data_IF_342639000325
#
_entry.id   IF_342639000325
#
_cell.length_a   1.000
_cell.length_b   1.000
_cell.length_c   1.000
_cell.angle_alpha   90.00
_cell.angle_beta   90.00
_cell.angle_gamma   90.00
#
_symmetry.space_group_name_H-M   'P 1'
#
loop_
_entity.id
_entity.type
_entity.pdbx_description
1 polymer ?
#
# COMPACT_ATOMS: atom_id res chain seq x y z
N UNK A 1 -11.69 -18.28 31.43
CA UNK A 1 -11.12 -18.95 30.87
C UNK A 1 -10.45 -19.55 29.92
N UNK A 2 -9.32 -19.46 29.40
CA UNK A 2 -8.65 -20.14 28.29
C UNK A 2 -9.25 -19.58 26.86
N UNK A 3 -8.84 -18.81 25.91
CA UNK A 3 -9.13 -18.59 24.76
C UNK A 3 -7.84 -19.30 24.21
N UNK A 4 -8.21 -19.97 23.11
CA UNK A 4 -7.40 -21.18 22.98
C UNK A 4 -6.16 -20.29 21.47
N UNK A 5 -5.39 -20.77 21.66
CA UNK A 5 -4.54 -20.83 20.83
C UNK A 5 -4.41 -21.97 19.61
N UNK A 6 -4.28 -21.71 17.98
CA UNK A 6 -4.41 -22.79 17.61
C UNK A 6 -2.83 -22.53 17.06
N UNK A 7 -1.81 -23.48 17.52
CA UNK A 7 -0.59 -23.59 16.61
C UNK A 7 -0.90 -25.13 16.37
N UNK A 8 -0.42 -24.97 15.13
CA UNK A 8 -0.69 -26.70 14.49
C UNK A 8 0.23 -26.36 13.16
N UNK A 9 1.48 -26.84 13.82
CA UNK A 9 2.42 -27.12 12.99
C UNK A 9 2.58 -29.19 12.31
N UNK A 10 2.14 -28.71 11.09
CA UNK A 10 2.64 -29.78 10.10
C UNK A 10 2.71 -30.07 9.08
N UNK A 11 4.21 -29.95 8.36
CA UNK A 11 4.31 -30.34 7.67
C UNK A 11 4.40 -31.94 7.42
N UNK A 12 3.91 -32.09 6.18
CA UNK A 12 4.08 -33.24 5.77
C UNK A 12 4.20 -32.77 4.20
N UNK A 13 5.79 -33.02 3.87
CA UNK A 13 5.65 -32.96 2.52
C UNK A 13 5.26 -34.42 1.89
N UNK A 14 4.96 -34.02 0.71
CA UNK A 14 4.40 -35.15 -0.17
C UNK A 14 4.51 -34.11 -1.73
N UNK A 15 5.64 -34.32 -2.12
CA UNK A 15 6.15 -34.12 -3.59
C UNK A 15 4.82 -34.14 -4.89
N UNK A 16 4.29 -33.46 -5.22
CA UNK A 16 4.07 -33.52 -6.78
C UNK A 16 4.83 -32.05 -7.91
N UNK A 17 6.01 -33.20 -7.68
CA UNK A 17 6.80 -32.45 -9.11
C UNK A 17 5.71 -32.66 -10.37
N UNK A 18 4.72 -31.75 -10.42
CA UNK A 18 4.38 -31.50 -11.61
C UNK A 18 4.68 -30.19 -12.26
N UNK A 19 5.33 -30.26 -13.39
CA UNK A 19 6.44 -29.63 -14.24
C UNK A 19 6.03 -28.13 -14.49
N UNK A 20 7.07 -27.01 -13.65
CA UNK A 20 7.18 -25.98 -13.80
C UNK A 20 7.88 -25.40 -14.76
N UNK A 21 8.16 -26.16 -15.85
CA UNK A 21 8.28 -25.77 -16.90
C UNK A 21 7.33 -25.33 -17.72
N UNK A 22 7.66 -23.75 -17.60
CA UNK A 22 7.55 -22.69 -18.33
C UNK A 22 6.23 -22.09 -18.25
N UNK A 23 5.86 -21.55 -17.29
CA UNK A 23 4.87 -20.19 -17.13
C UNK A 23 6.13 -19.24 -17.39
N UNK A 24 7.07 -19.10 -18.37
CA UNK A 24 7.49 -18.43 -19.47
C UNK A 24 6.80 -17.00 -19.25
N UNK A 25 6.63 -15.95 -18.43
CA UNK A 25 6.42 -14.33 -18.73
C UNK A 25 6.25 -14.32 -20.28
N UNK A 26 4.58 -13.93 -20.83
CA UNK A 26 4.47 -14.08 -22.01
C UNK A 26 4.99 -12.87 -22.09
N UNK A 27 6.14 -12.86 -23.30
CA UNK A 27 7.13 -11.63 -23.43
C UNK A 27 6.14 -10.10 -23.88
N UNK A 28 7.01 -9.45 -23.70
CA UNK A 28 6.50 -7.95 -23.48
C UNK A 28 5.16 -7.92 -24.50
N UNK A 29 3.99 -7.42 -24.56
CA UNK A 29 3.06 -7.16 -25.47
C UNK A 29 3.64 -6.16 -26.29
N UNK A 30 4.28 -6.25 -27.39
CA UNK A 30 5.03 -5.28 -28.46
C UNK A 30 3.83 -4.74 -28.81
N UNK A 31 2.43 -4.74 -28.95
CA UNK A 31 1.23 -4.18 -29.16
C UNK A 31 0.80 -3.33 -28.08
N UNK A 32 0.96 -3.40 -27.11
CA UNK A 32 0.27 -2.17 -26.31
C UNK A 32 -0.19 -1.15 -25.83
N UNK A 33 -1.34 -0.78 -26.36
CA UNK A 33 -1.64 0.84 -26.48
C UNK A 33 -0.67 1.50 -25.76
N UNK A 34 -0.41 1.38 -24.40
CA UNK A 34 0.17 2.16 -23.55
C UNK A 34 1.68 1.99 -23.13
N UNK A 35 2.12 2.82 -22.86
CA UNK A 35 3.90 2.54 -22.44
C UNK A 35 3.88 1.77 -20.83
N UNK A 36 4.69 1.01 -21.05
CA UNK A 36 5.40 0.22 -19.86
C UNK A 36 5.01 1.69 -18.30
N UNK A 37 4.39 1.61 -17.38
CA UNK A 37 4.72 2.42 -16.06
C UNK A 37 6.53 2.23 -15.57
N UNK A 38 7.01 3.30 -15.70
CA UNK A 38 7.85 3.52 -15.13
C UNK A 38 8.21 3.90 -13.34
N UNK A 39 8.82 3.83 -12.69
CA UNK A 39 8.76 3.94 -11.07
C UNK A 39 10.19 4.20 -10.97
N UNK A 40 10.38 5.45 -9.74
CA UNK A 40 11.38 5.90 -9.33
C UNK A 40 11.00 5.62 -7.27
N UNK A 41 12.02 5.32 -6.58
CA UNK A 41 11.88 5.52 -5.04
C UNK A 41 11.41 7.44 -5.00
N UNK A 42 10.80 7.25 -4.23
CA UNK A 42 10.53 8.48 -4.16
C UNK A 42 10.43 9.15 -2.30
N UNK A 43 9.75 7.98 -0.63
CA UNK A 43 10.01 8.52 0.18
C UNK A 43 9.90 7.01 0.51
N UNK A 44 10.86 6.86 1.56
CA UNK A 44 11.01 5.38 2.15
C UNK A 44 9.69 6.34 4.12
N UNK A 45 8.91 5.32 4.57
CA UNK A 45 8.52 5.65 6.13
C UNK A 45 8.64 4.28 6.78
N UNK A 46 9.30 4.80 7.96
CA UNK A 46 9.81 4.18 8.74
C UNK A 46 8.54 3.78 10.15
N UNK A 47 8.05 3.33 10.40
CA UNK A 47 6.74 2.86 11.22
C UNK A 47 7.19 2.15 12.43
N UNK A 48 6.14 2.50 13.45
CA UNK A 48 5.62 1.49 14.34
C UNK A 48 4.39 0.99 14.35
N UNK A 49 3.95 0.28 14.40
CA UNK A 49 2.63 -0.51 14.62
C UNK A 49 2.03 -0.85 16.17
N UNK A 50 1.26 -0.86 16.40
CA UNK A 50 0.43 -1.34 17.30
C UNK A 50 -0.13 -2.26 16.82
N UNK A 51 -0.92 -3.14 18.01
CA UNK A 51 -2.11 -4.78 18.09
C UNK A 51 -2.72 -4.13 17.64
N UNK A 52 -3.94 -4.63 16.75
CA UNK A 52 -5.18 -3.79 16.20
C UNK A 52 -6.34 -4.44 17.04
N UNK A 53 -7.17 -3.23 16.91
CA UNK A 53 -8.30 -3.71 17.54
C UNK A 53 -9.36 -4.30 16.69
N UNK A 54 -9.94 -5.36 16.95
CA UNK A 54 -10.50 -6.21 15.91
C UNK A 54 -12.34 -6.21 16.18
N UNK A 55 -13.24 -5.75 15.06
CA UNK A 55 -14.42 -5.21 15.60
C UNK A 55 -15.65 -6.37 13.94
N UNK A 56 -16.23 -7.15 14.71
CA UNK A 56 -17.34 -7.83 13.56
C UNK A 56 -18.20 -6.86 12.92
N UNK A 57 -18.25 -6.74 11.53
CA UNK A 57 -19.27 -5.60 10.89
C UNK A 57 -20.05 -6.41 9.98
N UNK A 58 -21.16 -6.07 9.50
CA UNK A 58 -21.91 -6.57 8.08
C UNK A 58 -20.99 -7.25 6.98
N UNK A 59 -19.77 -6.93 6.60
CA UNK A 59 -19.18 -7.32 5.95
C UNK A 59 -17.92 -8.19 6.21
N UNK A 60 -18.24 -8.45 7.44
CA UNK A 60 -16.76 -8.92 8.20
C UNK A 60 -15.97 -8.82 9.14
N UNK A 61 -14.91 -9.33 9.44
CA UNK A 61 -13.54 -9.30 10.34
C UNK A 61 -13.34 -7.25 10.17
N UNK A 62 -13.16 -6.41 10.73
CA UNK A 62 -12.46 -5.34 10.64
C UNK A 62 -11.50 -5.65 11.69
N UNK A 63 -10.44 -4.76 11.49
CA UNK A 63 -8.95 -4.69 11.84
C UNK A 63 -8.84 -3.14 12.26
N UNK A 64 -9.07 -2.18 13.32
CA UNK A 64 -8.37 -1.44 13.10
C UNK A 64 -7.02 -0.57 14.24
N UNK A 65 -5.70 -0.42 13.41
CA UNK A 65 -4.65 -0.53 13.85
C UNK A 65 -3.96 0.92 14.43
N UNK A 66 -4.11 1.67 15.07
CA UNK A 66 -3.74 3.14 15.93
C UNK A 66 -2.43 3.08 15.30
N UNK A 67 -2.36 4.16 14.78
CA UNK A 67 -0.92 5.25 14.73
C UNK A 67 -0.23 5.76 15.56
N UNK A 68 0.05 4.97 16.85
CA UNK A 68 0.05 5.45 18.09
C UNK A 68 1.96 5.92 18.04
N UNK A 69 2.58 5.57 17.62
CA UNK A 69 4.25 5.39 17.59
C UNK A 69 4.63 6.51 16.90
N UNK A 70 4.05 6.84 15.89
CA UNK A 70 4.69 7.97 14.71
C UNK A 70 5.49 7.11 13.64
N UNK A 71 6.63 8.08 13.37
CA UNK A 71 7.45 7.57 12.50
C UNK A 71 8.32 8.56 11.39
N UNK A 72 8.92 7.77 10.79
CA UNK A 72 10.03 9.24 9.86
C UNK A 72 9.67 8.87 8.45
N UNK A 73 9.49 9.74 7.77
CA UNK A 73 9.33 9.97 6.30
C UNK A 73 11.00 10.40 6.02
N UNK A 74 11.44 9.79 4.81
CA UNK A 74 12.79 10.38 4.41
C UNK A 74 12.62 9.67 2.72
N UNK A 75 13.21 11.05 2.19
CA UNK A 75 13.65 11.17 0.37
C UNK A 75 13.40 12.43 -0.02
N UNK A 76 12.39 12.25 -0.82
CA UNK A 76 12.16 13.60 -1.72
C UNK A 76 11.80 14.82 -0.31
N UNK A 77 11.27 14.39 0.39
CA UNK A 77 11.31 15.19 1.50
C UNK A 77 11.72 14.26 3.12
N UNK A 78 11.83 15.07 3.74
CA UNK A 78 12.08 14.59 5.59
C UNK A 78 10.86 15.46 6.11
N UNK A 79 10.33 14.50 7.18
CA UNK A 79 8.96 14.68 7.69
C UNK A 79 9.22 13.56 9.17
N UNK A 80 8.51 13.62 10.29
CA UNK A 80 7.46 13.06 11.62
C UNK A 80 6.93 12.50 10.99
N UNK A 81 6.31 11.52 10.99
CA UNK A 81 5.06 10.87 10.51
C UNK A 81 4.70 11.09 12.07
N UNK A 82 3.23 12.12 12.27
CA UNK A 82 3.00 11.93 13.62
C UNK A 82 1.63 11.18 13.54
N UNK A 83 1.91 10.78 15.23
CA UNK A 83 0.90 9.90 15.74
C UNK A 83 -0.52 10.10 15.85
N UNK A 84 -1.02 10.14 14.88
CA UNK A 84 -2.52 10.16 14.59
C UNK A 84 -3.25 9.22 13.66
N UNK A 85 -4.21 9.15 13.68
CA UNK A 85 -5.38 8.61 12.65
C UNK A 85 -4.95 6.79 13.03
N UNK A 86 -5.59 6.37 12.31
CA UNK A 86 -5.29 4.60 12.56
C UNK A 86 -5.72 4.02 10.77
N UNK A 87 -4.76 3.08 10.72
CA UNK A 87 -5.28 2.15 9.60
C UNK A 87 -6.62 1.44 9.96
N UNK A 88 -7.51 1.68 8.78
CA UNK A 88 -8.42 0.70 8.76
C UNK A 88 -8.34 -0.65 7.85
N UNK A 89 -8.66 -1.94 8.47
CA UNK A 89 -8.18 -2.89 7.28
C UNK A 89 -9.59 -4.28 7.56
N UNK A 90 -9.83 -4.27 6.04
CA UNK A 90 -11.15 -5.48 6.02
C UNK A 90 -10.59 -6.71 5.78
N UNK A 91 -10.85 -7.54 6.48
CA UNK A 91 -9.86 -9.14 5.69
C UNK A 91 -10.94 -9.79 5.19
N UNK A 92 -10.48 -10.12 4.59
CA UNK A 92 -11.11 -11.28 3.29
C UNK A 92 -10.65 -12.58 3.36
N UNK A 93 -10.94 -13.64 3.84
CA UNK A 93 -10.92 -15.01 3.45
C UNK A 93 -11.23 -15.38 2.36
N UNK A 94 -10.54 -15.90 1.78
CA UNK A 94 -10.13 -16.54 0.59
C UNK A 94 -9.97 -18.17 0.29
N UNK A 95 -9.88 -19.13 -0.68
CA UNK A 95 -9.55 -20.13 -0.69
C UNK A 95 -8.23 -20.54 -0.91
N UNK A 96 -7.09 -18.80 -1.42
CA UNK A 96 -5.89 -19.02 -1.97
C UNK A 96 -5.14 -18.78 -0.19
N UNK A 97 -5.92 -17.95 0.75
CA UNK A 97 -5.16 -17.37 1.87
C UNK A 97 -5.93 -16.48 2.48
N UNK A 98 -5.32 -15.77 3.15
CA UNK A 98 -6.09 -14.47 4.39
C UNK A 98 -5.50 -13.17 3.63
N UNK A 99 -6.22 -12.51 2.72
CA UNK A 99 -5.93 -10.87 2.07
C UNK A 99 -6.74 -9.96 3.06
N UNK A 100 -6.39 -8.36 2.77
CA UNK A 100 -7.07 -7.16 3.32
C UNK A 100 -6.67 -6.56 2.22
N UNK A 101 -7.60 -5.52 2.72
CA UNK A 101 -8.02 -4.15 2.31
C UNK A 101 -7.53 -3.40 3.31
N UNK A 102 -6.35 -2.56 3.03
CA UNK A 102 -5.85 -1.39 4.04
C UNK A 102 -6.05 -0.46 3.49
N UNK A 103 -6.37 0.47 4.55
CA UNK A 103 -6.55 1.59 4.27
C UNK A 103 -5.98 3.01 5.21
N UNK A 104 -5.48 3.71 4.94
CA UNK A 104 -4.88 4.72 5.95
C UNK A 104 -4.23 6.23 5.56
N UNK A 105 -4.14 6.95 6.12
CA UNK A 105 -4.10 8.48 6.56
C UNK A 105 -2.85 8.56 6.91
N UNK A 106 -1.34 9.23 6.82
CA UNK A 106 -0.48 9.59 7.58
C UNK A 106 -0.37 10.99 7.64
N UNK A 107 -0.50 11.82 8.57
CA UNK A 107 0.06 12.80 8.42
C UNK A 107 1.28 12.98 8.78
N UNK A 108 1.91 14.28 8.30
CA UNK A 108 3.51 14.21 8.58
C UNK A 108 3.39 15.82 9.03
N UNK A 109 4.49 16.00 9.77
CA UNK A 109 5.11 17.31 9.83
C UNK A 109 6.68 17.63 9.64
N UNK A 110 6.99 18.65 8.97
CA UNK A 110 8.12 18.87 8.37
C UNK A 110 9.13 19.92 9.36
N UNK A 111 10.27 20.03 9.92
CA UNK A 111 10.83 20.54 10.41
C UNK A 111 10.71 22.01 10.65
N UNK A 112 9.98 23.01 9.50
CA UNK A 112 9.20 24.13 9.42
C UNK A 112 7.29 23.82 9.95
N UNK A 113 7.66 22.68 10.64
CA UNK A 113 5.92 22.42 11.61
C UNK A 113 4.92 22.72 10.66
N UNK A 114 4.94 22.58 9.51
CA UNK A 114 3.73 22.61 8.16
C UNK A 114 3.30 21.07 8.13
N UNK A 115 2.07 20.99 7.76
CA UNK A 115 1.88 19.64 7.72
C UNK A 115 1.28 19.03 6.01
N UNK A 116 1.60 17.78 5.85
CA UNK A 116 1.34 17.40 4.75
C UNK A 116 0.61 15.75 4.64
N UNK A 117 -0.21 15.45 4.26
CA UNK A 117 -0.91 13.91 4.31
C UNK A 117 -0.44 12.98 2.81
N UNK A 118 -0.66 11.79 3.20
CA UNK A 118 -0.55 10.82 2.52
C UNK A 118 -1.47 9.77 3.08
N UNK A 119 -2.30 9.31 1.83
CA UNK A 119 -3.31 8.72 1.98
C UNK A 119 -3.00 7.51 1.02
N UNK A 120 -3.37 6.10 1.58
CA UNK A 120 -2.66 5.10 1.49
C UNK A 120 -4.17 3.83 0.55
N UNK A 121 -4.05 3.52 -0.21
CA UNK A 121 -5.10 2.58 -0.19
C UNK A 121 -4.54 0.92 -1.07
N UNK A 122 -4.14 -0.18 -0.41
CA UNK A 122 -3.35 -1.21 -0.46
C UNK A 122 -4.33 -2.15 -0.79
N UNK A 123 -3.67 -3.51 -1.54
CA UNK A 123 -4.04 -4.82 -0.49
C UNK A 123 -2.85 -5.33 0.08
N UNK A 124 -3.03 -6.15 1.22
CA UNK A 124 -2.13 -6.93 2.07
C UNK A 124 -2.15 -8.34 1.67
N UNK A 125 -1.37 -9.34 1.81
CA UNK A 125 -1.28 -11.02 1.82
C UNK A 125 -0.66 -11.15 3.26
N UNK A 126 -1.46 -12.09 3.62
CA UNK A 126 -0.63 -12.55 5.03
C UNK A 126 0.29 -13.76 4.63
N UNK A 127 1.43 -13.86 4.55
CA UNK A 127 2.41 -15.00 4.77
C UNK A 127 3.91 -14.51 6.12
N UNK A 128 4.11 -15.93 6.17
CA UNK A 128 6.11 -15.90 7.28
C UNK A 128 5.53 -15.15 8.76
N UNK A 129 4.24 -14.95 9.17
CA UNK A 129 4.02 -13.81 10.30
C UNK A 129 4.42 -12.43 10.03
N UNK A 130 3.88 -12.25 8.62
CA UNK A 130 4.11 -10.53 8.40
C UNK A 130 2.83 -10.62 7.73
N UNK A 131 2.71 -9.19 7.47
CA UNK A 131 1.70 -8.65 6.18
C UNK A 131 2.60 -7.85 5.04
N UNK A 132 2.27 -8.09 3.95
CA UNK A 132 3.09 -7.72 2.87
C UNK A 132 1.91 -7.16 1.76
N UNK A 133 2.18 -5.51 0.97
CA UNK A 133 1.06 -5.38 0.55
C UNK A 133 1.71 -4.80 -0.88
N UNK A 134 0.72 -4.23 -1.63
CA UNK A 134 1.00 -3.04 -2.52
C UNK A 134 -0.50 -2.16 -2.88
N UNK A 135 -0.13 -0.60 -2.68
CA UNK A 135 -1.39 0.01 -3.15
C UNK A 135 -0.75 1.33 -3.82
N UNK A 136 -2.03 2.39 -4.08
CA UNK A 136 -2.05 3.90 -4.24
C UNK A 136 -1.60 4.61 -3.12
N UNK A 137 -1.05 5.98 -3.89
CA UNK A 137 -0.65 7.02 -2.65
C UNK A 137 -0.91 7.87 -2.86
N UNK A 138 -2.12 8.76 -2.25
CA UNK A 138 -2.40 10.45 -2.80
C UNK A 138 -1.75 11.35 -1.81
N UNK A 139 -1.38 12.42 -2.08
CA UNK A 139 -1.13 13.64 -1.00
C UNK A 139 -1.93 14.37 -1.22
N UNK A 140 -1.77 15.08 0.14
CA UNK A 140 -2.49 16.54 -0.10
C UNK A 140 -1.69 17.23 0.40
N UNK A 141 -1.26 18.81 0.10
CA UNK A 141 -0.53 19.28 0.66
C UNK A 141 -0.67 21.30 0.36
N UNK A 142 -0.75 21.94 0.88
CA UNK A 142 -0.12 23.49 1.03
C UNK A 142 1.37 24.17 0.54
N UNK A 143 1.46 23.43 0.72
CA UNK A 143 3.32 23.57 0.88
C UNK A 143 3.61 23.67 -0.49
N UNK A 144 4.44 25.65 -0.68
CA UNK A 144 4.28 25.58 -1.97
C UNK A 144 5.24 25.19 -2.64
N UNK A 145 6.68 24.77 -2.21
CA UNK A 145 7.52 23.88 -3.28
C UNK A 145 7.38 22.27 -3.28
N UNK A 146 6.33 21.88 -2.19
CA UNK A 146 6.07 20.69 -2.40
C UNK A 146 4.84 20.20 -3.01
N UNK A 147 3.93 21.04 -3.85
CA UNK A 147 2.89 21.61 -4.47
C UNK A 147 2.62 20.17 -5.51
N UNK A 148 3.49 20.36 -6.23
CA UNK A 148 3.85 19.20 -7.83
C UNK A 148 2.80 17.98 -6.81
N UNK A 149 3.26 17.46 -5.85
CA UNK A 149 3.16 16.06 -5.15
C UNK A 149 1.46 15.89 -5.15
N UNK A 150 0.80 16.94 -5.01
CA UNK A 150 -0.97 16.41 -5.47
C UNK A 150 -1.75 16.12 -6.65
N UNK A 151 -0.97 16.27 -7.46
CA UNK A 151 -1.19 15.75 -8.80
C UNK A 151 -0.62 14.53 -9.71
N UNK A 152 0.76 14.13 -9.10
CA UNK A 152 1.52 13.15 -8.96
C UNK A 152 0.60 11.86 -9.22
N UNK A 153 1.02 10.46 -9.48
CA UNK A 153 0.66 9.30 -9.17
C UNK A 153 1.29 8.31 -8.59
N UNK A 154 1.58 7.87 -7.40
CA UNK A 154 2.40 6.69 -6.64
C UNK A 154 2.07 5.75 -6.38
N UNK A 155 2.40 4.59 -6.13
CA UNK A 155 2.51 3.36 -5.86
C UNK A 155 3.14 3.25 -4.29
N UNK A 156 2.39 2.49 -3.52
CA UNK A 156 3.23 2.49 -2.29
C UNK A 156 3.09 0.68 -2.09
N UNK A 157 4.32 0.37 -1.26
CA UNK A 157 4.30 -0.62 -0.88
C UNK A 157 4.89 -0.44 0.44
N UNK A 158 4.06 -1.80 1.19
CA UNK A 158 3.81 -1.64 2.97
C UNK A 158 4.60 -3.50 3.18
N UNK A 159 4.98 -2.84 4.18
CA UNK A 159 5.35 -4.48 5.53
C UNK A 159 5.16 -4.15 6.45
N UNK A 160 4.86 -5.05 7.12
CA UNK A 160 4.74 -4.99 8.72
C UNK A 160 4.84 -7.00 9.86
N UNK A 161 5.80 -6.46 10.38
CA UNK A 161 5.96 -8.03 10.86
C UNK A 161 5.09 -7.62 12.28
N UNK A 162 4.56 -8.88 12.55
CA UNK A 162 3.27 -9.53 13.81
C UNK A 162 4.80 -8.99 14.92
N UNK A 163 5.93 -9.95 15.29
CA UNK A 163 6.71 -10.03 16.36
C UNK A 163 7.45 -8.70 16.95
N UNK A 164 7.76 -7.98 16.02
CA UNK A 164 8.16 -6.64 16.49
C UNK A 164 7.60 -5.77 16.33
N UNK A 165 6.39 -5.22 15.65
CA UNK A 165 5.86 -4.13 15.59
C UNK A 165 6.65 -3.15 14.63
N UNK A 166 7.07 -3.93 13.56
CA UNK A 166 8.48 -2.96 13.02
C UNK A 166 7.05 -3.30 11.72
N UNK A 167 7.19 -1.57 11.05
CA UNK A 167 6.31 -1.76 9.83
C UNK A 167 7.14 -0.20 8.61
N UNK A 168 7.48 -0.94 7.88
CA UNK A 168 8.10 -0.09 6.58
C UNK A 168 7.36 -0.13 5.58
N UNK A 169 7.22 1.11 4.73
CA UNK A 169 6.67 1.27 3.35
C UNK A 169 7.48 1.97 2.67
N UNK A 170 7.47 1.67 1.46
CA UNK A 170 8.29 2.82 0.09
C UNK A 170 7.19 3.09 -0.81
N UNK A 171 7.01 4.31 -1.01
CA UNK A 171 6.17 5.30 -1.62
C UNK A 171 7.54 5.27 -2.92
N UNK A 172 6.94 5.12 -4.06
CA UNK A 172 7.12 5.13 -5.70
C UNK A 172 6.37 6.38 -6.72
N UNK A 173 7.19 7.11 -6.81
CA UNK A 173 6.51 7.50 -8.20
C UNK A 173 6.69 7.30 -9.60
N UNK A 174 5.12 7.36 -10.25
CA UNK A 174 5.55 7.14 -11.61
C UNK A 174 6.22 8.19 -12.54
N UNK A 175 7.22 7.75 -13.10
CA UNK A 175 7.67 8.60 -13.80
C UNK A 175 7.23 8.42 -15.32
N UNK A 176 6.65 7.85 -15.77
CA UNK A 176 5.76 7.35 -17.10
C UNK A 176 4.70 7.18 -17.16
N UNK A 177 3.82 7.65 -18.08
CA UNK A 177 2.66 6.57 -18.40
C UNK A 177 2.17 7.45 -19.97
N UNK A 178 1.00 7.13 -20.24
CA UNK A 178 -0.25 7.61 -21.54
C UNK A 178 0.64 6.19 -22.63
N UNK A 179 -0.57 6.74 -23.70
CA UNK A 179 -0.45 5.86 -24.78
C UNK A 179 1.10 6.28 -25.50
N UNK A 180 1.26 5.01 -26.05
CA UNK A 180 1.86 4.57 -27.41
C UNK A 180 2.22 5.99 -28.78
N UNK A 181 0.80 6.11 -29.13
CA UNK A 181 0.42 6.52 -30.31
C UNK A 181 -0.09 8.07 -30.22
N UNK A 182 0.38 8.56 -28.56
CA UNK A 182 0.46 10.20 -28.38
C UNK A 182 -1.03 10.72 -28.47
N UNK A 183 -2.13 9.67 -29.21
CA UNK A 183 -3.40 10.20 -28.98
C UNK A 183 -4.09 10.73 -27.90
N UNK A 184 -4.71 11.88 -27.58
CA UNK A 184 -5.62 12.12 -26.17
C UNK A 184 -6.28 11.23 -25.59
N UNK A 185 -6.49 11.22 -24.31
CA UNK A 185 -7.48 10.24 -24.09
C UNK A 185 -8.37 11.50 -23.83
N UNK A 186 -9.44 11.10 -24.30
CA UNK A 186 -10.97 12.07 -24.63
C UNK A 186 -11.61 11.77 -23.03
N UNK A 187 -11.45 13.04 -22.25
CA UNK A 187 -12.06 13.04 -21.66
C UNK A 187 -13.57 13.66 -21.96
N UNK A 188 -14.40 12.81 -21.50
CA UNK A 188 -15.77 13.50 -21.24
C UNK A 188 -15.56 14.36 -20.72
N UNK A 189 -16.55 15.85 -21.53
CA UNK A 189 -17.13 16.89 -21.12
C UNK A 189 -18.30 16.75 -20.22
N UNK A 190 -18.01 17.27 -18.70
CA UNK A 190 -19.04 17.48 -18.02
C UNK A 190 -20.32 17.37 -19.31
N UNK A 191 -22.25 17.03 -18.91
CA UNK A 191 -22.66 17.57 -19.58
C UNK A 191 -23.41 18.40 -19.51
N UNK A 192 -23.30 18.88 -21.00
CA UNK A 192 -23.07 20.57 -20.75
C UNK A 192 -22.40 21.57 -21.18
N UNK A 193 -21.01 20.71 -22.12
CA UNK A 193 -20.09 21.51 -22.54
C UNK A 193 -19.73 21.79 -23.84
N UNK A 194 -20.48 23.14 -24.40
CA UNK A 194 -19.48 23.45 -25.48
C UNK A 194 -20.58 25.14 -25.25
#
# INVERSE_FOLDING_TARGET
MRAVLFVSPLFIQLGLSLGLDRFARRGQTDNSVFNPPKTSSFLQLDLRVTLPANVSTPDGMTALAPNVEGGKATGAFEADILPVGAAYERVALNEAGENSFYQNRYIFQTAENETLSLEVDAILHYENNALHGFGLGKFATTIPELFHINYEAYIVEVMADFNSGIAVGEVFELTSCGRRDGEPIKGLLPPGGA
#
